data_IF_656985253448
#
_entry.id   IF_656985253448
#
_cell.length_a   1.000
_cell.length_b   1.000
_cell.length_c   1.000
_cell.angle_alpha   90.00
_cell.angle_beta   90.00
_cell.angle_gamma   90.00
#
_symmetry.space_group_name_H-M   'P 1'
#
loop_
_entity.id
_entity.type
_entity.pdbx_description
1 polymer ?
#
# COMPACT_ATOMS: atom_id res chain seq x y z
N UNK A 1 -0.40 33.45 -3.37
CA UNK A 1 0.95 32.58 -2.43
C UNK A 1 -0.09 31.19 -2.55
N UNK A 2 -0.15 30.15 -3.15
CA UNK A 2 -0.86 28.84 -3.08
C UNK A 2 -0.53 27.94 -1.77
N UNK A 3 -1.14 28.16 -1.29
CA UNK A 3 -1.43 27.39 0.26
C UNK A 3 -0.33 25.94 0.01
N UNK A 4 0.32 25.99 0.78
CA UNK A 4 1.18 24.84 1.06
C UNK A 4 0.17 23.49 2.06
N UNK A 5 0.10 22.76 0.60
CA UNK A 5 -0.70 21.63 1.89
C UNK A 5 -0.15 20.71 2.76
N UNK A 6 -0.53 20.56 3.60
CA UNK A 6 0.49 20.03 4.89
C UNK A 6 -0.01 18.68 5.04
N UNK A 7 1.01 17.16 4.70
CA UNK A 7 0.24 16.18 4.65
C UNK A 7 0.76 15.67 6.25
N UNK A 8 -0.03 14.20 6.59
CA UNK A 8 -0.37 13.43 7.75
C UNK A 8 0.22 11.98 7.37
N UNK A 9 0.93 11.80 8.11
CA UNK A 9 1.25 9.93 8.44
C UNK A 9 -0.14 9.28 8.72
N UNK A 10 -0.08 8.14 8.00
CA UNK A 10 -1.54 7.49 8.64
C UNK A 10 -0.90 6.08 9.26
N UNK A 11 -0.99 5.91 10.79
CA UNK A 11 -0.82 5.29 11.74
C UNK A 11 -1.67 4.39 12.08
N UNK A 12 -1.97 3.09 12.77
CA UNK A 12 -3.30 2.31 13.20
C UNK A 12 -4.66 3.24 13.23
N UNK A 13 -4.86 3.00 12.07
CA UNK A 13 -5.81 4.17 10.96
C UNK A 13 -6.10 5.89 11.53
N UNK A 14 -5.07 6.41 12.30
CA UNK A 14 -4.94 7.89 12.66
C UNK A 14 -3.98 8.16 12.02
N UNK A 15 -4.36 10.05 11.55
CA UNK A 15 -4.04 10.82 10.47
C UNK A 15 -2.84 11.52 11.69
N UNK A 16 -1.49 11.47 11.95
CA UNK A 16 -0.70 12.08 12.47
C UNK A 16 0.50 12.56 11.64
N UNK A 17 0.76 13.90 12.93
CA UNK A 17 1.86 14.83 12.20
C UNK A 17 3.47 13.99 12.37
N UNK A 18 3.28 12.65 13.10
CA UNK A 18 4.23 12.23 13.63
C UNK A 18 4.84 12.67 14.92
N UNK A 19 6.12 12.26 16.22
CA UNK A 19 5.78 12.62 17.50
C UNK A 19 6.51 13.76 17.96
N UNK A 20 7.33 13.83 16.71
CA UNK A 20 8.39 15.22 16.75
C UNK A 20 7.98 16.38 15.93
N UNK A 21 6.96 15.81 15.47
CA UNK A 21 6.08 17.15 14.52
C UNK A 21 7.03 18.04 13.51
N UNK A 22 8.32 16.92 12.91
CA UNK A 22 9.21 17.89 12.03
C UNK A 22 8.24 17.55 10.93
N UNK A 23 8.69 18.40 9.63
CA UNK A 23 8.41 18.46 8.55
C UNK A 23 9.51 18.71 7.57
N UNK A 24 9.55 17.77 6.08
CA UNK A 24 10.31 18.21 5.20
C UNK A 24 9.63 18.69 4.16
N UNK A 25 10.19 19.66 3.13
CA UNK A 25 9.28 20.27 1.81
C UNK A 25 9.42 19.18 0.85
N UNK A 26 7.95 19.76 -0.30
CA UNK A 26 8.67 18.56 -1.45
C UNK A 26 8.41 20.19 -2.22
N UNK A 27 9.07 19.99 -3.54
CA UNK A 27 9.41 20.88 -4.50
C UNK A 27 9.11 20.01 -5.83
N UNK A 28 8.26 21.25 -6.48
CA UNK A 28 7.19 20.68 -7.94
C UNK A 28 8.92 20.80 -8.94
N UNK A 29 9.09 19.84 -9.72
CA UNK A 29 10.56 19.63 -10.25
C UNK A 29 10.36 20.59 -11.47
N UNK A 30 9.24 20.89 -11.79
CA UNK A 30 8.75 21.92 -12.95
C UNK A 30 8.96 23.49 -12.76
N UNK A 31 8.76 23.98 -11.61
CA UNK A 31 8.05 25.37 -11.10
C UNK A 31 9.59 25.75 -9.85
N UNK A 32 10.11 24.63 -9.70
CA UNK A 32 10.82 24.58 -8.32
C UNK A 32 10.62 25.34 -6.75
N UNK A 33 9.03 25.42 -7.45
CA UNK A 33 8.39 26.03 -5.86
C UNK A 33 8.24 24.86 -4.71
N UNK A 34 8.14 25.25 -4.09
CA UNK A 34 7.05 24.35 -2.43
C UNK A 34 5.68 24.29 -3.11
N UNK A 35 5.27 23.58 -2.79
CA UNK A 35 4.14 22.57 -2.98
C UNK A 35 3.64 21.88 -2.26
N UNK A 36 3.92 21.08 -1.31
CA UNK A 36 3.71 20.03 0.06
C UNK A 36 4.80 20.65 1.07
N UNK A 37 4.49 19.92 2.22
CA UNK A 37 5.14 19.76 3.69
C UNK A 37 4.58 18.50 4.04
N UNK A 38 5.67 17.42 4.31
CA UNK A 38 5.42 16.02 4.62
C UNK A 38 6.20 15.78 5.99
N UNK A 39 5.35 15.27 6.51
CA UNK A 39 6.05 14.81 8.23
C UNK A 39 6.91 13.77 7.96
N UNK A 40 8.05 14.14 8.77
CA UNK A 40 9.29 13.56 8.87
C UNK A 40 8.74 12.15 10.82
N UNK A 41 8.82 10.66 10.24
CA UNK A 41 8.87 9.91 10.66
C UNK A 41 10.06 10.00 11.79
N UNK A 42 9.80 9.74 12.95
CA UNK A 42 10.89 9.39 14.13
C UNK A 42 11.23 7.61 13.85
N UNK A 43 12.00 7.39 14.99
CA UNK A 43 12.50 6.00 14.93
C UNK A 43 11.07 5.18 15.96
N UNK A 44 10.23 6.18 16.99
CA UNK A 44 8.92 6.28 17.34
C UNK A 44 7.95 5.77 16.31
N UNK A 45 7.87 6.65 15.69
CA UNK A 45 6.94 6.99 14.67
C UNK A 45 6.71 5.15 14.07
N UNK A 46 8.41 5.29 13.83
CA UNK A 46 7.87 3.50 12.48
C UNK A 46 8.00 2.53 13.44
N UNK A 47 8.39 2.19 14.58
CA UNK A 47 8.08 1.28 15.61
C UNK A 47 6.52 1.11 16.03
N UNK A 48 5.49 2.16 15.92
CA UNK A 48 4.27 2.28 16.17
C UNK A 48 3.87 2.09 15.01
N UNK A 49 3.78 2.18 13.53
CA UNK A 49 3.66 1.47 12.67
C UNK A 49 3.69 -0.01 12.40
N UNK A 50 5.01 -0.11 12.77
CA UNK A 50 5.15 -1.83 12.55
C UNK A 50 4.45 -2.88 13.62
N UNK A 51 4.46 -1.96 14.66
CA UNK A 51 3.46 -2.89 16.01
C UNK A 51 1.74 -2.87 15.87
N UNK A 52 1.66 -1.94 15.06
CA UNK A 52 0.12 -1.69 14.34
C UNK A 52 0.11 -2.31 12.80
N UNK A 53 1.34 -3.02 12.50
CA UNK A 53 0.75 -3.63 10.98
C UNK A 53 1.02 -5.26 11.47
N UNK A 54 1.67 -5.31 12.78
CA UNK A 54 2.43 -6.99 12.89
C UNK A 54 0.60 -7.22 13.71
N UNK A 55 -0.13 -6.51 14.73
CA UNK A 55 -1.30 -6.34 15.53
C UNK A 55 -2.53 -6.53 14.11
N UNK A 56 -2.32 -6.12 13.42
CA UNK A 56 -3.12 -6.07 12.35
C UNK A 56 -3.42 -7.39 11.45
N UNK A 57 -1.77 -8.15 11.26
CA UNK A 57 -1.88 -9.20 10.74
C UNK A 57 -2.03 -11.01 11.67
N UNK A 58 -1.40 -10.02 13.22
CA UNK A 58 -2.00 -11.53 13.93
C UNK A 58 -2.97 -11.74 14.61
N UNK A 59 -3.92 -10.19 14.88
CA UNK A 59 -4.95 -10.72 15.75
C UNK A 59 -6.51 -9.64 15.05
N UNK A 60 -5.62 -9.01 13.71
CA UNK A 60 -6.81 -8.29 13.06
C UNK A 60 -7.51 -8.73 12.32
N UNK A 61 -8.96 -8.01 11.50
CA UNK A 61 -9.53 -8.66 11.08
C UNK A 61 -9.65 -9.69 9.78
N UNK A 62 -8.72 -9.19 8.92
CA UNK A 62 -8.10 -9.54 7.82
C UNK A 62 -7.36 -11.36 8.24
N UNK A 63 -7.07 -11.68 9.04
CA UNK A 63 -6.36 -12.61 9.27
C UNK A 63 -7.34 -13.78 9.28
N UNK A 64 -8.96 -13.35 9.28
CA UNK A 64 -9.83 -14.29 9.78
C UNK A 64 -10.60 -14.16 8.61
N UNK A 65 -10.91 -13.23 7.75
CA UNK A 65 -11.22 -13.43 6.44
C UNK A 65 -11.14 -14.65 5.96
N UNK A 66 -12.18 -14.94 5.22
CA UNK A 66 -12.43 -16.13 3.94
C UNK A 66 -11.17 -15.48 2.62
N UNK A 67 -10.83 -16.27 1.74
CA UNK A 67 -9.78 -15.59 0.52
C UNK A 67 -10.95 -14.82 -0.30
N UNK A 68 -12.16 -15.11 -0.36
CA UNK A 68 -13.22 -14.53 -1.44
C UNK A 68 -13.59 -13.34 -0.42
N UNK A 69 -13.41 -13.11 0.48
CA UNK A 69 -13.67 -11.41 1.77
C UNK A 69 -12.52 -10.73 1.18
N UNK A 70 -11.33 -11.27 1.73
CA UNK A 70 -10.12 -10.31 0.82
C UNK A 70 -10.05 -10.13 -0.44
N UNK A 71 -10.66 -10.73 -1.16
CA UNK A 71 -10.65 -10.41 -2.65
C UNK A 71 -11.64 -9.22 -2.73
N UNK A 72 -13.01 -9.22 -2.01
CA UNK A 72 -13.45 -8.56 -2.38
C UNK A 72 -13.15 -7.20 -1.67
N UNK A 73 -12.50 -7.10 -0.43
CA UNK A 73 -11.53 -5.82 -0.13
C UNK A 73 -10.63 -5.35 -1.21
N UNK A 74 -9.97 -6.27 -1.78
CA UNK A 74 -9.43 -5.81 -2.95
C UNK A 74 -9.88 -5.22 -4.49
N UNK A 75 -10.76 -5.73 -4.55
CA UNK A 75 -11.80 -5.35 -5.39
C UNK A 75 -12.38 -3.60 -5.55
N UNK A 76 -12.69 -3.66 -3.88
CA UNK A 76 -13.09 -2.23 -3.48
C UNK A 76 -11.96 -0.63 -3.29
N UNK A 77 -11.30 -1.25 -2.84
CA UNK A 77 -9.97 -0.84 -3.14
C UNK A 77 -9.73 -0.68 -4.62
N UNK A 78 -9.61 -0.93 -5.37
CA UNK A 78 -9.70 -0.93 -6.90
C UNK A 78 -10.71 0.00 -7.71
N UNK A 79 -11.80 -0.22 -7.64
CA UNK A 79 -12.83 0.97 -7.69
C UNK A 79 -12.40 2.44 -7.19
N UNK A 80 -12.29 2.46 -5.60
CA UNK A 80 -11.87 3.75 -5.32
C UNK A 80 -10.14 4.06 -5.88
N UNK A 81 -9.48 3.61 -6.15
CA UNK A 81 -8.44 3.83 -6.78
C UNK A 81 -8.59 4.55 -8.37
N UNK A 82 -9.40 3.75 -9.04
CA UNK A 82 -10.01 4.05 -10.47
C UNK A 82 -10.65 5.50 -10.26
N UNK A 83 -11.68 5.81 -9.44
CA UNK A 83 -12.76 6.70 -8.96
C UNK A 83 -11.24 8.13 -8.70
N UNK A 84 -10.41 7.97 -8.37
CA UNK A 84 -9.25 8.82 -7.43
C UNK A 84 -8.06 9.09 -8.68
N UNK A 85 -8.23 8.19 -9.99
CA UNK A 85 -6.64 8.26 -10.75
C UNK A 85 -6.63 10.04 -11.31
N UNK A 86 -7.50 10.63 -11.49
CA UNK A 86 -7.68 11.95 -11.67
C UNK A 86 -6.85 12.97 -10.70
N UNK A 87 -7.09 12.73 -9.56
CA UNK A 87 -6.55 13.42 -8.52
C UNK A 87 -5.16 12.83 -8.27
N UNK A 88 -5.33 11.85 -8.27
CA UNK A 88 -3.63 11.19 -7.93
C UNK A 88 -2.63 11.12 -8.97
N UNK A 89 -3.31 10.96 -10.29
CA UNK A 89 -2.16 11.46 -11.12
C UNK A 89 -1.36 13.03 -11.23
N UNK A 90 -2.09 13.49 -10.61
CA UNK A 90 -2.28 15.56 -10.54
C UNK A 90 -0.85 15.31 -9.56
N UNK A 91 -1.30 14.83 -8.48
CA UNK A 91 -1.02 14.61 -7.87
C UNK A 91 1.25 14.20 -7.52
N UNK A 92 0.88 13.37 -8.63
CA UNK A 92 2.23 12.58 -8.61
C UNK A 92 3.09 13.33 -10.22
N UNK A 93 2.15 14.01 -10.96
CA UNK A 93 2.69 14.95 -11.88
C UNK A 93 3.48 16.05 -10.93
N UNK A 94 2.93 16.59 -10.27
CA UNK A 94 3.21 17.98 -9.09
C UNK A 94 4.67 17.37 -8.45
N UNK A 95 4.33 16.06 -8.02
CA UNK A 95 5.40 16.09 -7.03
C UNK A 95 6.87 15.07 -7.68
N UNK A 96 6.78 14.69 -8.75
CA UNK A 96 8.15 13.56 -9.68
C UNK A 96 8.14 14.50 -11.14
N UNK A 97 7.39 15.61 -11.68
CA UNK A 97 7.33 16.23 -12.56
C UNK A 97 7.46 15.45 -13.97
N UNK A 98 6.71 13.89 -13.76
CA UNK A 98 6.04 13.45 -14.79
C UNK A 98 5.07 13.48 -15.55
N UNK A 99 5.10 13.29 -17.15
CA UNK A 99 3.89 13.71 -17.77
C UNK A 99 2.41 13.52 -16.85
N UNK A 100 1.52 14.18 -16.99
CA UNK A 100 0.25 14.26 -16.47
C UNK A 100 -0.38 13.17 -17.21
N UNK A 101 -0.32 12.90 -18.52
CA UNK A 101 -0.95 11.76 -19.60
C UNK A 101 -0.80 10.54 -18.89
N UNK A 102 0.93 10.52 -18.80
CA UNK A 102 1.25 9.30 -17.93
C UNK A 102 0.79 8.62 -16.51
N UNK A 103 0.89 9.96 -16.05
CA UNK A 103 0.79 9.81 -14.09
C UNK A 103 -0.85 9.60 -14.32
N UNK A 104 -1.86 10.04 -15.10
CA UNK A 104 -3.46 9.83 -14.82
C UNK A 104 -3.37 8.20 -15.47
N UNK A 105 -2.73 7.69 -16.56
CA UNK A 105 -2.68 6.53 -17.24
C UNK A 105 -2.58 5.24 -16.12
N UNK A 106 -1.44 5.71 -15.22
CA UNK A 106 -1.02 4.99 -14.54
C UNK A 106 -1.25 4.80 -12.76
N UNK A 107 -2.14 5.44 -12.52
CA UNK A 107 -2.93 5.79 -11.86
C UNK A 107 -4.24 5.01 -11.73
N UNK A 108 -4.72 4.99 -12.78
CA UNK A 108 -5.74 4.32 -13.57
C UNK A 108 -5.16 2.70 -13.81
N UNK A 109 -4.30 2.47 -14.18
CA UNK A 109 -4.13 1.07 -14.37
C UNK A 109 -3.49 0.20 -13.36
N UNK A 110 -3.19 1.06 -12.23
CA UNK A 110 -2.79 0.04 -11.08
C UNK A 110 -4.31 -0.47 -10.34
N UNK A 111 -5.26 0.25 -10.72
CA UNK A 111 -7.16 -0.82 -10.19
C UNK A 111 -6.82 -1.86 -10.81
N UNK A 112 -6.39 -2.20 -12.17
CA UNK A 112 -6.29 -3.34 -13.01
C UNK A 112 -5.11 -4.32 -12.27
N UNK A 113 -4.45 -4.04 -11.28
CA UNK A 113 -3.46 -4.81 -10.75
C UNK A 113 -4.34 -5.38 -9.27
N UNK A 114 -4.97 -4.59 -8.56
CA UNK A 114 -6.33 -4.86 -7.23
C UNK A 114 -6.86 -5.89 -8.14
N UNK A 115 -7.36 -5.67 -8.87
CA UNK A 115 -8.53 -6.43 -9.82
C UNK A 115 -8.12 -8.30 -10.19
N UNK A 116 -6.73 -8.04 -10.26
CA UNK A 116 -6.17 -9.50 -10.54
C UNK A 116 -5.79 -10.25 -9.50
N UNK A 117 -5.21 -9.38 -9.03
CA UNK A 117 -4.69 -10.17 -7.15
C UNK A 117 -6.29 -10.11 -6.65
N UNK A 118 -7.45 -9.86 -6.43
CA UNK A 118 -8.79 -9.61 -6.50
C UNK A 118 -9.13 -11.21 -6.72
N UNK A 119 -8.68 -11.56 -8.04
CA UNK A 119 -9.31 -12.73 -8.58
C UNK A 119 -8.65 -13.78 -8.24
N UNK A 120 -7.41 -13.30 -7.97
CA UNK A 120 -6.42 -14.60 -7.43
C UNK A 120 -6.01 -15.31 -6.01
N UNK A 121 -7.61 -14.46 -5.39
CA UNK A 121 -7.37 -14.55 -4.17
C UNK A 121 -7.88 -15.57 -3.20
N UNK A 122 -8.51 -16.41 -3.57
CA UNK A 122 -8.98 -17.74 -3.31
C UNK A 122 -8.33 -18.91 -4.34
N UNK A 123 -7.12 -18.95 -5.05
CA UNK A 123 -6.47 -19.56 -6.61
C UNK A 123 -5.21 -19.69 -5.79
N UNK A 124 -4.73 -19.60 -4.43
CA UNK A 124 -3.25 -19.53 -3.76
C UNK A 124 -3.40 -21.45 -3.53
N UNK A 125 -3.12 -22.01 -4.60
CA UNK A 125 -3.21 -23.61 -3.54
C UNK A 125 -1.45 -23.86 -3.26
N UNK A 126 -1.52 -24.73 -2.31
CA UNK A 126 -0.13 -25.48 -2.34
C UNK A 126 0.11 -26.80 -3.48
N UNK A 127 1.00 -28.15 -3.31
CA UNK A 127 1.16 -29.09 -4.63
C UNK A 127 1.67 -30.24 -3.24
N UNK A 128 1.21 -31.23 -3.61
CA UNK A 128 1.17 -32.98 -3.01
C UNK A 128 2.72 -33.06 -3.69
N UNK A 129 4.12 -33.11 -2.89
CA UNK A 129 5.24 -33.63 -3.41
C UNK A 129 4.88 -35.14 -3.56
N UNK A 130 5.46 -35.93 -4.86
CA UNK A 130 5.73 -37.19 -4.93
C UNK A 130 7.38 -37.60 -4.16
N UNK A 131 6.92 -38.70 -3.31
CA UNK A 131 8.60 -39.20 -2.51
C UNK A 131 8.57 -40.55 -2.24
N UNK A 132 9.81 -41.05 -2.19
CA UNK A 132 9.83 -42.71 -2.72
C UNK A 132 9.42 -43.09 -1.06
N UNK A 133 8.25 -43.33 -0.83
CA UNK A 133 8.42 -43.49 0.83
C UNK A 133 6.72 -43.32 0.79
N UNK A 134 5.92 -44.95 0.79
CA UNK A 134 4.77 -45.35 0.81
C UNK A 134 3.70 -44.57 2.15
N UNK A 135 4.18 -44.57 3.00
CA UNK A 135 3.47 -44.23 4.40
C UNK A 135 3.51 -43.03 4.91
N UNK A 136 4.52 -41.95 3.59
CA UNK A 136 4.15 -40.28 3.67
C UNK A 136 3.59 -39.71 3.02
N UNK A 137 2.98 -38.45 3.24
CA UNK A 137 2.30 -37.63 2.13
C UNK A 137 3.18 -36.36 2.87
N UNK A 138 3.20 -35.70 1.58
CA UNK A 138 4.62 -34.16 1.83
C UNK A 138 3.49 -33.44 1.00
N UNK A 139 3.28 -32.10 1.31
CA UNK A 139 2.54 -31.54 0.74
C UNK A 139 2.89 -29.85 1.70
N UNK A 140 3.15 -28.79 0.45
CA UNK A 140 3.68 -27.52 0.65
C UNK A 140 2.25 -26.67 0.82
N UNK A 141 2.20 -26.28 1.77
CA UNK A 141 0.92 -24.86 1.71
C UNK A 141 1.43 -23.31 1.85
N UNK A 142 1.41 -22.71 1.33
CA UNK A 142 1.48 -21.44 1.25
C UNK A 142 1.17 -20.42 2.28
N UNK A 143 2.18 -19.71 3.27
CA UNK A 143 1.76 -19.24 4.35
C UNK A 143 2.14 -17.78 3.76
N UNK A 144 1.43 -16.28 4.27
CA UNK A 144 1.54 -15.05 4.60
C UNK A 144 3.04 -14.52 4.83
N UNK A 145 3.74 -13.94 4.36
CA UNK A 145 5.08 -13.58 5.26
C UNK A 145 4.88 -12.60 6.40
N UNK A 146 3.86 -11.90 6.70
CA UNK A 146 3.40 -10.93 7.85
C UNK A 146 3.73 -9.51 7.37
N UNK A 147 4.23 -8.57 8.11
CA UNK A 147 4.90 -7.24 7.68
C UNK A 147 5.65 -7.18 7.00
N UNK A 148 5.45 -6.34 5.83
CA UNK A 148 6.37 -5.83 4.61
C UNK A 148 6.51 -4.40 4.86
N UNK A 149 7.76 -4.09 4.20
CA UNK A 149 8.08 -2.47 4.26
C UNK A 149 8.00 -2.52 2.86
N UNK A 150 7.50 -1.24 2.58
CA UNK A 150 7.63 -1.10 0.76
C UNK A 150 8.48 0.39 0.95
N UNK A 151 9.62 -0.13 0.46
CA UNK A 151 10.29 1.40 -0.04
C UNK A 151 10.51 1.63 -1.56
N UNK A 152 9.86 2.86 -2.02
CA UNK A 152 9.14 3.50 -2.76
C UNK A 152 10.27 4.83 -2.98
N UNK A 153 10.85 5.01 -4.07
CA UNK A 153 11.20 6.28 -4.90
C UNK A 153 10.44 7.63 -4.71
N UNK A 154 9.18 7.81 -4.41
CA UNK A 154 8.56 9.03 -4.49
C UNK A 154 6.74 8.26 -4.00
#
# INVERSE_FOLDING_TARGET
>A
MTEIKKYKMLINGNWTSGSENKFFESLNPYTGEIWSSIPTASVSDVNSAVEAAHHAFSEGPWSKMTPTQRGSCLRKLAELLSEKSEPLGKTETIDTGKMLKETRWQAKYISEFFQFYAGCADKISGETLPIDKPDLLVLTEREPLGVIAAIVPW
#
